data_IF_475910165080
#
_entry.id   IF_475910165080
#
_cell.length_a   1.000
_cell.length_b   1.000
_cell.length_c   1.000
_cell.angle_alpha   90.00
_cell.angle_beta   90.00
_cell.angle_gamma   90.00
#
_symmetry.space_group_name_H-M   'P 1'
#
loop_
_entity.id
_entity.type
_entity.pdbx_description
1 polymer ?
#
# COMPACT_ATOMS: atom_id res chain seq x y z
N UNK A 1 -40.31 -2.50 -4.36
CA UNK A 1 -39.56 -2.69 -4.09
C UNK A 1 -38.60 -0.81 -4.89
N UNK A 2 -38.40 -0.44 -3.76
CA UNK A 2 -38.37 1.07 -4.18
C UNK A 2 -36.65 0.83 -5.14
N UNK A 3 -36.73 1.22 -6.28
CA UNK A 3 -35.37 1.32 -7.08
C UNK A 3 -34.88 2.92 -6.43
N UNK A 4 -35.43 3.95 -5.90
CA UNK A 4 -35.16 5.09 -6.06
C UNK A 4 -33.76 5.88 -4.97
N UNK A 5 -33.02 4.26 -3.81
CA UNK A 5 -32.32 4.96 -3.25
C UNK A 5 -30.89 3.92 -2.98
N UNK A 6 -30.99 3.16 -5.05
CA UNK A 6 -29.62 2.57 -4.97
C UNK A 6 -28.41 3.92 -5.39
N UNK A 7 -27.31 4.41 -3.96
CA UNK A 7 -26.83 5.47 -4.53
C UNK A 7 -25.71 4.92 -5.76
N UNK A 8 -25.53 5.95 -6.51
CA UNK A 8 -24.41 5.31 -7.59
C UNK A 8 -23.03 4.56 -6.30
N UNK A 9 -22.43 3.77 -7.67
CA UNK A 9 -20.71 3.58 -7.30
C UNK A 9 -19.79 4.74 -7.20
N UNK A 10 -19.19 4.55 -6.57
CA UNK A 10 -17.80 6.14 -6.17
C UNK A 10 -17.48 5.51 -7.73
N UNK A 11 -17.16 6.60 -8.26
CA UNK A 11 -16.25 6.69 -9.85
C UNK A 11 -15.61 7.80 -9.62
N UNK A 12 -14.17 8.47 -9.77
CA UNK A 12 -13.38 9.80 -9.69
C UNK A 12 -12.54 9.49 -11.01
N UNK A 13 -12.69 10.32 -11.37
CA UNK A 13 -11.01 9.91 -12.56
C UNK A 13 -11.88 10.14 -14.02
N UNK A 14 -10.58 9.91 -15.02
CA UNK A 14 -11.36 10.05 -16.03
C UNK A 14 -11.02 8.15 -16.98
N UNK A 15 -12.18 7.08 -16.86
CA UNK A 15 -11.71 5.72 -17.12
C UNK A 15 -11.33 5.80 -18.53
N UNK A 16 -11.57 6.21 -19.52
CA UNK A 16 -11.32 6.12 -20.93
C UNK A 16 -9.98 6.76 -20.75
N UNK A 17 -9.45 7.44 -19.81
CA UNK A 17 -7.71 7.43 -19.99
C UNK A 17 -7.05 6.39 -18.89
N UNK A 18 -7.56 6.18 -18.37
CA UNK A 18 -7.03 5.56 -17.25
C UNK A 18 -6.52 3.83 -17.45
N UNK A 19 -7.67 3.27 -17.96
CA UNK A 19 -8.13 2.18 -18.30
C UNK A 19 -7.32 1.40 -19.38
N UNK A 20 -7.40 1.95 -20.77
CA UNK A 20 -6.38 1.33 -21.37
C UNK A 20 -5.00 1.66 -21.56
N UNK A 21 -4.43 2.71 -20.84
CA UNK A 21 -3.16 3.14 -20.48
C UNK A 21 -2.25 2.65 -19.42
N UNK A 22 -3.42 1.59 -18.52
CA UNK A 22 -3.09 0.85 -17.67
C UNK A 22 -2.05 -0.22 -18.14
N UNK A 23 -0.60 -0.14 -17.30
CA UNK A 23 0.40 -1.32 -17.20
C UNK A 23 0.57 -2.56 -15.95
N UNK A 24 0.45 -1.52 -15.00
CA UNK A 24 0.60 -2.50 -14.05
C UNK A 24 -0.69 -2.42 -12.82
N UNK A 25 -0.95 -3.78 -12.56
CA UNK A 25 -2.21 -3.92 -11.43
C UNK A 25 -2.12 -5.11 -10.63
N UNK A 26 -1.99 -4.92 -9.31
CA UNK A 26 -2.23 -6.34 -8.33
C UNK A 26 -3.17 -6.10 -7.44
N UNK A 27 -3.87 -7.07 -6.86
CA UNK A 27 -4.48 -7.01 -5.63
C UNK A 27 -3.81 -6.66 -4.90
N UNK A 28 -3.93 -5.54 -3.85
CA UNK A 28 -3.07 -5.27 -2.45
C UNK A 28 -3.94 -5.45 -0.93
N UNK A 29 -3.94 -4.77 -0.31
CA UNK A 29 -4.59 -5.01 0.95
C UNK A 29 -3.99 -6.07 1.93
N UNK A 30 -5.03 -6.41 2.18
CA UNK A 30 -4.52 -7.82 3.92
C UNK A 30 -4.10 -8.95 2.61
N UNK A 31 -4.55 -9.26 1.31
CA UNK A 31 -4.33 -10.62 0.74
C UNK A 31 -3.10 -10.62 0.34
N UNK A 32 -2.75 -9.78 -0.22
CA UNK A 32 -0.88 -9.60 -0.53
C UNK A 32 0.28 -9.93 0.30
N UNK A 33 0.05 -9.47 1.27
CA UNK A 33 0.09 -9.88 2.50
C UNK A 33 0.94 -11.37 2.91
N UNK A 34 -0.71 -11.96 2.65
CA UNK A 34 -0.62 -13.29 3.52
C UNK A 34 -1.69 -13.40 4.71
N UNK A 35 -2.28 -12.27 5.02
CA UNK A 35 -3.21 -12.23 6.50
C UNK A 35 -4.75 -11.96 6.39
N UNK A 36 -4.87 -12.30 4.93
CA UNK A 36 -6.47 -12.40 4.91
C UNK A 36 -6.96 -13.21 5.76
N UNK A 37 -8.37 -13.33 6.45
CA UNK A 37 -9.03 -14.02 6.81
C UNK A 37 -10.64 -14.52 6.52
N UNK A 38 -10.75 -15.74 5.62
CA UNK A 38 -11.44 -16.33 4.78
C UNK A 38 -13.10 -15.48 5.40
N UNK A 39 -13.39 -15.14 4.32
CA UNK A 39 -14.59 -14.39 4.53
C UNK A 39 -15.28 -12.93 5.07
N UNK A 40 -13.56 -12.16 5.44
CA UNK A 40 -13.93 -10.89 5.70
C UNK A 40 -13.00 -10.08 5.01
N UNK A 41 -12.38 -10.61 4.12
CA UNK A 41 -11.87 -9.38 2.77
C UNK A 41 -12.44 -8.85 2.08
N UNK A 42 -12.04 -7.44 1.88
CA UNK A 42 -12.53 -6.43 1.03
C UNK A 42 -11.37 -6.86 0.14
N UNK A 43 -11.80 -6.59 -1.47
CA UNK A 43 -10.96 -6.89 -2.88
C UNK A 43 -10.55 -5.35 -3.00
N UNK A 44 -9.21 -5.05 -2.45
CA UNK A 44 -8.31 -3.92 -3.19
C UNK A 44 -7.71 -4.30 -4.35
N UNK A 45 -7.77 -3.43 -5.18
CA UNK A 45 -6.64 -3.31 -6.56
C UNK A 45 -5.75 -1.66 -6.15
N UNK A 46 -4.28 -1.98 -6.56
CA UNK A 46 -3.77 -0.96 -6.89
C UNK A 46 -3.50 -1.13 -8.23
N UNK A 47 -3.41 -0.08 -9.18
CA UNK A 47 -2.22 0.19 -10.31
C UNK A 47 -1.97 1.28 -10.84
N UNK A 48 -1.68 1.25 -11.79
CA UNK A 48 -0.67 2.19 -12.71
C UNK A 48 -1.08 2.79 -14.48
N UNK A 49 -1.41 3.74 -14.51
CA UNK A 49 -1.53 3.69 -16.04
C UNK A 49 -0.52 5.33 -16.38
N UNK A 50 0.18 4.93 -17.73
CA UNK A 50 1.13 5.79 -18.40
C UNK A 50 0.04 7.19 -18.82
N UNK A 51 0.32 8.47 -18.57
CA UNK A 51 -0.65 9.40 -18.79
C UNK A 51 -0.64 9.83 -20.25
N UNK A 52 -1.64 10.36 -21.04
CA UNK A 52 -1.37 10.88 -22.41
C UNK A 52 -0.92 12.14 -22.67
N UNK A 53 0.35 12.41 -23.22
CA UNK A 53 0.96 13.30 -23.80
C UNK A 53 0.51 14.80 -23.30
N UNK A 54 -1.04 15.30 -23.43
CA UNK A 54 -1.49 16.07 -23.64
C UNK A 54 -2.02 16.69 -21.51
N UNK A 55 -2.14 15.50 -21.05
CA UNK A 55 -2.12 15.32 -19.55
C UNK A 55 -0.87 15.62 -19.22
N UNK A 56 0.21 15.46 -19.22
CA UNK A 56 1.61 15.79 -18.43
C UNK A 56 1.88 17.21 -18.99
N UNK A 57 2.04 17.37 -20.24
CA UNK A 57 2.68 18.57 -21.22
C UNK A 57 1.75 19.78 -21.56
N UNK A 58 0.30 19.47 -21.22
CA UNK A 58 -0.42 20.13 -21.19
C UNK A 58 -1.04 21.28 -20.55
N UNK A 59 -1.56 22.59 -20.81
CA UNK A 59 -1.85 23.55 -19.30
C UNK A 59 -3.01 23.34 -18.95
N UNK A 60 -3.92 22.13 -19.31
CA UNK A 60 -4.86 21.71 -18.17
C UNK A 60 -4.43 20.97 -17.06
N UNK A 61 -4.48 21.11 -15.87
CA UNK A 61 -4.51 20.15 -14.88
C UNK A 61 -5.77 19.48 -14.87
N UNK A 62 -5.33 18.02 -14.73
CA UNK A 62 -6.09 16.67 -14.47
C UNK A 62 -5.65 15.71 -13.53
N UNK A 63 -6.57 15.06 -12.85
CA UNK A 63 -6.69 14.67 -11.87
C UNK A 63 -5.53 13.42 -12.30
N UNK A 64 -4.66 12.99 -11.20
CA UNK A 64 -3.56 12.28 -11.49
C UNK A 64 -3.89 10.76 -10.68
N UNK A 65 -5.12 10.27 -10.63
CA UNK A 65 -6.30 9.31 -9.93
C UNK A 65 -7.11 8.78 -10.73
N UNK A 66 -7.93 7.62 -10.90
CA UNK A 66 -8.95 6.92 -11.48
C UNK A 66 -8.57 5.75 -9.94
N UNK A 67 -10.46 6.41 -9.17
CA UNK A 67 -10.54 5.44 -8.58
C UNK A 67 -11.99 5.09 -8.63
N UNK A 68 -12.73 3.77 -8.45
CA UNK A 68 -13.73 2.80 -8.43
C UNK A 68 -13.98 2.17 -7.20
N UNK A 69 -15.17 2.26 -6.90
CA UNK A 69 -15.71 1.27 -5.59
C UNK A 69 -16.67 0.84 -5.85
N UNK A 70 -17.31 -0.98 -5.96
CA UNK A 70 -18.14 -0.98 -5.58
C UNK A 70 -19.14 -0.27 -5.01
N UNK A 71 -18.87 -0.11 -3.84
CA UNK A 71 -19.74 0.52 -2.40
C UNK A 71 -19.66 2.02 -2.75
N UNK A 72 -21.14 2.42 -2.29
CA UNK A 72 -21.36 3.88 -2.57
C UNK A 72 -20.43 5.04 -1.59
N UNK A 73 -20.27 6.10 -1.79
CA UNK A 73 -19.51 7.38 -1.21
C UNK A 73 -19.36 6.93 0.30
N UNK A 74 -18.61 7.16 1.40
CA UNK A 74 -18.64 6.67 3.11
C UNK A 74 -19.78 5.17 3.04
N UNK A 75 -19.66 4.52 2.35
CA UNK A 75 -19.63 2.98 2.64
C UNK A 75 -18.37 2.35 3.13
N UNK A 76 -18.81 1.70 4.04
CA UNK A 76 -17.32 0.70 4.00
C UNK A 76 -17.33 -0.87 3.48
N UNK A 77 -16.41 -0.79 2.26
CA UNK A 77 -16.60 -2.54 1.56
C UNK A 77 -16.63 -3.65 2.56
N UNK A 78 -17.16 -4.48 1.96
CA UNK A 78 -17.41 -6.06 2.68
C UNK A 78 -16.80 -7.05 1.41
N UNK A 79 -17.32 -8.55 1.99
CA UNK A 79 -17.15 -9.60 1.33
C UNK A 79 -17.53 -9.01 -0.34
N UNK A 80 -16.63 -9.46 -1.64
CA UNK A 80 -17.10 -8.92 -2.19
C UNK A 80 -17.06 -7.98 -2.98
N UNK A 81 -16.71 -6.97 -2.18
CA UNK A 81 -16.63 -5.59 -3.07
C UNK A 81 -15.10 -5.53 -3.68
N UNK A 82 -15.32 -4.56 -4.68
CA UNK A 82 -14.10 -4.47 -5.27
C UNK A 82 -13.60 -2.85 -5.11
N UNK A 83 -12.58 -2.22 -4.44
CA UNK A 83 -11.70 -0.99 -4.36
C UNK A 83 -10.49 -0.87 -5.50
N UNK A 84 -10.71 -0.43 -6.48
CA UNK A 84 -9.82 0.20 -7.52
C UNK A 84 -9.19 1.45 -7.46
N UNK A 85 -7.98 1.61 -7.19
CA UNK A 85 -7.01 2.84 -7.27
C UNK A 85 -6.02 3.03 -8.44
N UNK A 86 -6.22 3.48 -9.67
CA UNK A 86 -5.16 3.49 -10.94
C UNK A 86 -4.72 5.03 -10.48
N UNK A 87 -3.47 4.91 -10.01
CA UNK A 87 -2.10 5.85 -10.13
C UNK A 87 -1.83 6.37 -11.49
N UNK A 88 -2.00 7.81 -12.08
CA UNK A 88 -1.00 8.54 -12.69
C UNK A 88 0.60 8.25 -12.94
N UNK A 89 1.51 7.66 -13.85
CA UNK A 89 2.72 7.23 -13.37
C UNK A 89 3.45 7.71 -12.75
N UNK A 90 3.47 9.15 -13.23
CA UNK A 90 4.30 10.09 -12.24
C UNK A 90 3.83 10.63 -10.81
N UNK A 91 2.54 10.14 -10.27
CA UNK A 91 1.82 10.34 -9.19
C UNK A 91 2.40 9.02 -8.68
N UNK A 92 2.26 7.91 -9.00
CA UNK A 92 2.80 6.39 -8.77
C UNK A 92 4.11 6.47 -8.08
N UNK A 93 4.80 7.26 -9.56
CA UNK A 93 6.55 7.27 -8.90
C UNK A 93 7.00 7.77 -7.70
N UNK A 94 6.08 8.98 -7.54
CA UNK A 94 6.52 10.38 -6.43
C UNK A 94 6.31 9.59 -5.27
N UNK A 95 4.91 9.15 -5.18
CA UNK A 95 4.47 8.07 -3.87
C UNK A 95 5.44 7.13 -3.15
N UNK A 96 5.57 5.85 -4.63
CA UNK A 96 6.82 4.93 -4.26
C UNK A 96 8.09 5.32 -4.08
N UNK A 97 9.01 6.36 -4.61
CA UNK A 97 10.31 7.27 -4.27
C UNK A 97 10.94 7.60 -2.87
N UNK A 98 9.05 8.37 -2.17
CA UNK A 98 8.91 8.78 -1.24
C UNK A 98 8.60 7.22 0.04
N UNK A 99 8.92 6.04 -0.44
CA UNK A 99 8.56 4.77 0.66
C UNK A 99 6.97 4.87 0.74
N UNK A 100 6.25 5.25 -0.11
CA UNK A 100 4.72 5.06 0.94
C UNK A 100 4.45 3.55 0.70
N UNK A 101 4.00 3.06 2.22
CA UNK A 101 3.95 1.27 2.00
C UNK A 101 2.93 0.75 1.28
N UNK A 102 2.07 1.32 1.01
CA UNK A 102 1.06 0.54 -0.06
C UNK A 102 0.90 0.84 -1.52
N UNK A 103 1.60 2.13 -1.98
CA UNK A 103 2.31 2.11 -3.51
C UNK A 103 3.29 1.78 -3.50
N UNK A 104 4.35 1.19 -2.92
CA UNK A 104 5.38 -0.06 -2.89
C UNK A 104 4.78 -1.71 -3.21
N UNK A 105 3.29 -2.09 -2.92
CA UNK A 105 3.24 -3.51 -3.01
C UNK A 105 3.15 -3.72 -4.40
N UNK A 106 2.34 -3.38 -5.21
CA UNK A 106 2.74 -3.60 -6.91
C UNK A 106 3.41 -4.36 -7.17
N UNK A 107 4.73 -3.01 -6.97
CA UNK A 107 6.26 -3.50 -7.36
C UNK A 107 7.01 -5.36 -6.36
N UNK A 108 6.26 -5.47 -5.50
CA UNK A 108 6.74 -6.92 -4.78
C UNK A 108 5.23 -7.59 -5.08
N UNK A 109 4.20 -7.40 -5.52
CA UNK A 109 3.49 -8.21 -5.52
C UNK A 109 3.48 -9.73 -6.47
N UNK A 110 2.93 -10.92 -5.56
CA UNK A 110 3.58 -11.87 -6.40
C UNK A 110 2.71 -12.50 -7.63
N UNK A 111 2.99 -12.99 -8.39
CA UNK A 111 2.51 -13.38 -9.44
C UNK A 111 1.01 -13.91 -9.60
N UNK A 112 -0.02 -14.51 -8.73
CA UNK A 112 -0.67 -14.46 -8.71
C UNK A 112 -1.70 -13.94 -8.36
N UNK A 113 -1.12 -12.67 -7.58
CA UNK A 113 -1.60 -11.01 -7.27
C UNK A 113 -1.59 -10.43 -8.51
N UNK A 114 -0.88 -10.20 -9.08
CA UNK A 114 -0.59 -9.46 -10.55
C UNK A 114 -2.29 -9.81 -11.40
N UNK A 115 -3.03 -8.56 -11.54
CA UNK A 115 -4.11 -8.25 -12.10
C UNK A 115 -3.90 -8.28 -13.82
N UNK A 116 -3.23 -7.35 -14.28
CA UNK A 116 -2.51 -7.03 -15.07
C UNK A 116 -0.91 -6.53 -15.12
N UNK A 117 -0.13 -7.07 -16.22
CA UNK A 117 1.51 -6.57 -16.70
C UNK A 117 1.24 -6.36 -17.57
N UNK A 118 2.12 -5.21 -18.60
CA UNK A 118 1.88 -5.09 -19.44
C UNK A 118 3.90 -5.54 -19.81
N UNK A 119 4.93 -5.24 -20.87
CA UNK A 119 6.07 -4.85 -20.82
C UNK A 119 6.81 -3.71 -20.16
N UNK A 120 5.81 -2.41 -20.16
CA UNK A 120 6.08 -1.52 -19.05
C UNK A 120 6.20 -1.80 -17.74
N UNK A 121 4.90 -2.63 -17.80
CA UNK A 121 4.81 -3.15 -16.31
C UNK A 121 5.76 -3.70 -15.40
N UNK A 122 6.24 -4.79 -16.37
CA UNK A 122 7.93 -5.78 -15.44
C UNK A 122 8.69 -5.06 -15.79
N UNK A 123 9.48 -3.99 -16.52
CA UNK A 123 9.88 -3.20 -16.94
C UNK A 123 10.16 -2.11 -15.59
N UNK A 124 9.00 -1.47 -15.02
CA UNK A 124 8.83 -0.55 -13.82
C UNK A 124 9.03 -2.05 -12.47
N UNK A 125 8.57 -3.55 -12.32
CA UNK A 125 8.54 -4.19 -11.33
C UNK A 125 10.29 -4.52 -11.36
N UNK A 126 10.52 -4.56 -12.39
CA UNK A 126 12.26 -4.51 -12.61
C UNK A 126 13.25 -3.83 -11.45
N UNK A 127 12.44 -2.65 -11.38
CA UNK A 127 12.81 -1.42 -10.90
C UNK A 127 13.16 -1.79 -9.47
N UNK A 128 12.25 -2.33 -8.45
CA UNK A 128 11.64 -2.56 -7.16
C UNK A 128 12.86 -1.93 -6.15
N UNK A 129 14.07 -2.59 -6.60
CA UNK A 129 15.00 -2.43 -5.73
C UNK A 129 16.01 -0.74 -5.39
N UNK A 130 15.46 0.07 -6.76
CA UNK A 130 16.24 1.44 -6.93
C UNK A 130 14.70 1.92 -5.75
N UNK A 131 13.35 1.94 -5.60
CA UNK A 131 13.13 2.62 -4.41
C UNK A 131 12.89 2.34 -2.89
N UNK A 132 13.60 1.47 -2.86
CA UNK A 132 14.17 0.99 -1.52
C UNK A 132 15.22 1.71 -0.88
N UNK A 133 14.98 2.77 0.54
CA UNK A 133 16.01 3.68 0.55
C UNK A 133 15.72 3.32 2.19
N UNK A 134 16.31 4.24 2.86
CA UNK A 134 16.83 4.33 4.71
C UNK A 134 15.28 5.34 5.08
N UNK A 135 14.99 6.41 3.99
CA UNK A 135 14.12 6.99 3.72
C UNK A 135 12.79 6.22 3.58
N UNK A 136 12.34 5.28 2.89
CA UNK A 136 11.62 4.34 2.80
C UNK A 136 11.35 3.22 3.94
N UNK A 137 12.14 3.23 5.17
CA UNK A 137 12.32 2.65 6.13
C UNK A 137 11.51 3.27 7.25
N UNK A 138 12.01 4.88 7.38
CA UNK A 138 11.59 5.94 8.06
C UNK A 138 9.74 6.10 7.65
N UNK A 139 9.56 5.79 6.73
CA UNK A 139 8.28 6.05 6.49
C UNK A 139 7.43 5.03 6.83
N UNK A 140 7.94 3.51 6.75
CA UNK A 140 7.21 2.19 6.88
C UNK A 140 7.00 2.71 8.96
N UNK A 141 8.00 3.22 9.31
CA UNK A 141 7.70 3.62 11.11
C UNK A 141 7.06 4.75 11.34
N UNK A 142 6.81 5.90 10.02
CA UNK A 142 6.11 6.80 10.71
C UNK A 142 4.43 6.11 10.37
N UNK A 143 4.40 5.20 9.48
CA UNK A 143 2.74 4.62 9.12
C UNK A 143 1.85 3.71 10.07
N UNK A 144 3.77 2.91 10.57
CA UNK A 144 3.34 2.07 12.08
C UNK A 144 3.07 2.66 12.73
N UNK A 145 3.80 4.56 13.55
CA UNK A 145 3.19 5.10 14.58
C UNK A 145 2.15 5.28 14.45
N UNK A 146 1.18 6.04 13.36
CA UNK A 146 -0.09 6.06 13.28
C UNK A 146 -1.05 5.30 13.30
N UNK A 147 -0.59 3.79 13.26
CA UNK A 147 -1.24 2.78 13.14
C UNK A 147 -1.69 2.56 14.68
N UNK A 148 -0.70 2.58 15.49
CA UNK A 148 -0.10 2.31 16.86
C UNK A 148 -1.04 3.03 17.92
N UNK A 149 -0.19 4.51 17.19
CA UNK A 149 -1.20 5.48 18.22
C UNK A 149 -3.16 5.52 18.20
N UNK A 150 -3.45 5.12 17.18
CA UNK A 150 -5.11 4.50 16.88
C UNK A 150 -5.26 3.53 17.70
N UNK A 151 -4.41 2.40 18.04
CA UNK A 151 -4.36 1.60 18.69
C UNK A 151 -4.36 1.65 19.94
N UNK A 152 -3.79 2.94 20.39
CA UNK A 152 -3.71 3.55 21.72
C UNK A 152 -5.03 4.44 22.13
N UNK A 153 -5.82 4.46 20.81
CA UNK A 153 -6.66 5.70 21.35
C UNK A 153 -6.41 7.18 21.62
N UNK A 154 -4.92 7.23 21.30
CA UNK A 154 -4.43 9.01 21.18
C UNK A 154 -4.54 9.21 19.56
N UNK A 155 -5.04 8.95 18.82
CA UNK A 155 -4.85 9.82 17.28
C UNK A 155 -5.76 11.12 17.65
N UNK A 156 -4.85 12.75 17.15
CA UNK A 156 -5.54 13.36 17.22
C UNK A 156 -6.63 14.22 16.05
N UNK A 157 -7.07 12.75 15.27
CA UNK A 157 -7.80 13.06 14.23
C UNK A 157 -9.14 12.41 14.28
N UNK A 158 -9.79 12.59 14.00
CA UNK A 158 -11.25 11.53 13.80
C UNK A 158 -11.46 10.58 13.08
N UNK A 159 -10.92 9.70 13.17
CA UNK A 159 -9.98 8.31 12.79
C UNK A 159 -11.61 7.43 13.16
N UNK A 160 -11.64 6.74 12.14
CA UNK A 160 -12.96 5.88 12.13
C UNK A 160 -12.46 4.79 13.12
N UNK A 161 -13.21 4.91 14.09
CA UNK A 161 -13.37 3.31 15.38
C UNK A 161 -14.12 2.01 14.85
N UNK A 162 -13.58 1.30 14.64
CA UNK A 162 -14.27 -0.21 14.83
C UNK A 162 -15.01 -0.53 16.02
N UNK A 163 -16.15 0.19 16.93
CA UNK A 163 -16.70 -0.46 17.64
C UNK A 163 -16.85 -1.76 18.16
N UNK A 164 -17.45 -2.61 16.83
CA UNK A 164 -17.93 -4.15 16.69
C UNK A 164 -16.27 -4.43 17.45
N UNK A 165 -14.70 -4.22 16.60
CA UNK A 165 -14.00 -4.99 17.42
C UNK A 165 -13.30 -4.82 18.33
N UNK A 166 -13.85 -3.29 19.13
CA UNK A 166 -13.68 -2.85 20.40
C UNK A 166 -14.82 -4.07 21.37
N UNK A 167 -15.79 -4.04 20.91
CA UNK A 167 -16.78 -4.95 21.99
C UNK A 167 -16.53 -6.51 22.13
N UNK A 168 -15.79 -7.12 20.88
CA UNK A 168 -15.79 -8.16 20.52
C UNK A 168 -14.21 -9.08 21.49
N UNK A 169 -13.37 -7.41 21.22
CA UNK A 169 -11.72 -7.98 21.76
C UNK A 169 -11.06 -7.02 22.47
N UNK A 170 -11.55 -6.32 22.95
CA UNK A 170 -11.54 -5.33 24.33
C UNK A 170 -10.67 -4.13 23.23
N UNK A 171 -10.62 -4.41 22.01
CA UNK A 171 -9.13 -3.08 21.35
C UNK A 171 -9.70 -3.32 20.07
N UNK A 172 -9.20 -2.20 19.08
CA UNK A 172 -9.02 -2.48 17.81
C UNK A 172 -8.25 -3.07 17.34
N UNK A 173 -8.00 -4.76 17.25
CA UNK A 173 -7.42 -5.33 16.33
C UNK A 173 -6.72 -5.13 15.26
N UNK A 174 -7.48 -4.42 14.20
CA UNK A 174 -7.04 -4.06 12.82
C UNK A 174 -5.90 -3.36 13.01
N UNK A 175 -6.03 -2.36 13.68
CA UNK A 175 -4.74 -0.95 14.31
C UNK A 175 -3.74 -1.89 14.63
N UNK A 176 -3.91 -2.85 15.98
CA UNK A 176 -2.63 -3.73 16.02
C UNK A 176 -2.15 -4.38 14.54
N UNK A 177 -2.83 -5.14 14.21
CA UNK A 177 -2.23 -6.06 13.22
C UNK A 177 -1.62 -5.04 12.41
N UNK A 178 -2.55 -4.47 11.88
CA UNK A 178 -1.47 -3.59 10.80
C UNK A 178 -0.49 -2.60 11.12
N UNK A 179 -0.32 -2.41 12.56
CA UNK A 179 0.73 -1.53 13.34
C UNK A 179 1.80 -2.72 12.80
N UNK A 180 1.59 -3.97 13.57
CA UNK A 180 2.82 -5.02 13.53
C UNK A 180 3.17 -5.24 12.34
N UNK A 181 2.39 -5.47 11.50
CA UNK A 181 2.60 -5.67 10.28
C UNK A 181 3.87 -4.80 9.56
N UNK A 182 3.74 -3.10 9.73
CA UNK A 182 4.63 -2.31 9.04
C UNK A 182 5.87 -2.21 9.92
N UNK A 183 5.84 -2.84 11.36
CA UNK A 183 6.97 -3.02 12.38
C UNK A 183 8.01 -4.16 11.69
N UNK A 184 6.96 -5.23 11.47
CA UNK A 184 8.08 -6.57 10.64
C UNK A 184 8.70 -5.74 9.45
N UNK A 185 8.07 -5.58 8.62
CA UNK A 185 8.39 -5.23 7.04
C UNK A 185 9.33 -3.83 6.57
N UNK A 186 9.01 -2.92 8.46
CA UNK A 186 9.92 -1.73 8.37
C UNK A 186 11.23 -2.56 8.62
N UNK A 187 10.97 -3.21 9.49
CA UNK A 187 12.75 -4.27 9.92
C UNK A 187 13.38 -4.77 8.71
N UNK A 188 12.26 -5.47 8.25
CA UNK A 188 12.78 -6.43 7.07
C UNK A 188 13.36 -5.18 6.17
N UNK A 189 13.20 -4.48 5.62
CA UNK A 189 13.54 -3.56 4.61
C UNK A 189 15.16 -2.88 5.17
N UNK A 190 15.28 -2.32 6.66
CA UNK A 190 16.30 -1.80 7.33
C UNK A 190 17.31 -2.52 7.54
N UNK A 191 16.85 -3.85 7.76
CA UNK A 191 17.80 -4.97 7.73
C UNK A 191 18.37 -4.88 6.54
N UNK A 192 17.74 -5.78 5.75
CA UNK A 192 17.95 -6.97 4.60
C UNK A 192 18.10 -6.13 2.89
N UNK A 193 17.24 -4.58 3.34
CA UNK A 193 17.12 -4.05 1.71
C UNK A 193 16.13 -5.17 0.91
N UNK A 194 15.27 -5.58 1.42
CA UNK A 194 14.48 -6.45 0.77
C UNK A 194 13.02 -6.13 1.28
N UNK A 195 11.88 -6.74 0.77
CA UNK A 195 10.69 -6.71 1.05
C UNK A 195 9.97 -8.04 -0.02
N UNK A 196 9.60 -9.11 1.68
CA UNK A 196 8.64 -10.03 1.22
C UNK A 196 7.41 -10.32 0.92
N UNK A 197 6.41 -10.23 -0.15
CA UNK A 197 5.15 -10.75 -0.33
C UNK A 197 4.73 -12.06 -0.68
N UNK A 198 3.98 -12.81 -0.17
CA UNK A 198 3.45 -12.69 1.11
C UNK A 198 4.54 -12.28 2.26
N UNK A 199 4.03 -12.18 3.17
CA UNK A 199 4.96 -11.77 4.48
C UNK A 199 5.70 -13.26 4.67
N UNK A 200 6.76 -13.70 5.86
CA UNK A 200 7.46 -14.94 6.17
C UNK A 200 6.46 -15.43 6.76
N UNK A 201 6.37 -16.95 7.09
CA UNK A 201 5.11 -17.88 7.60
C UNK A 201 5.00 -17.51 9.23
N UNK A 202 6.26 -17.25 9.71
CA UNK A 202 6.01 -16.56 11.41
C UNK A 202 5.59 -15.48 11.79
N UNK A 203 6.01 -14.67 10.87
CA UNK A 203 5.56 -13.11 11.07
C UNK A 203 4.23 -13.31 11.15
N UNK A 204 3.70 -13.75 9.32
CA UNK A 204 2.24 -13.82 8.90
C UNK A 204 1.44 -14.44 9.98
N UNK A 205 1.68 -15.27 10.41
CA UNK A 205 1.08 -15.83 11.55
C UNK A 205 0.95 -15.27 12.66
N UNK A 206 1.65 -14.65 13.25
CA UNK A 206 1.49 -13.68 14.43
C UNK A 206 0.80 -12.28 14.24
N UNK A 207 1.10 -12.51 13.02
CA UNK A 207 0.21 -10.85 12.46
C UNK A 207 -0.92 -11.24 12.62
N UNK A 208 -1.79 -12.49 12.13
CA UNK A 208 -3.13 -13.13 11.87
C UNK A 208 -3.66 -13.45 13.59
N UNK A 209 -2.72 -13.94 14.36
CA UNK A 209 -3.28 -13.90 15.72
C UNK A 209 -3.52 -12.79 16.34
N UNK A 210 -3.05 -11.91 15.91
CA UNK A 210 -3.48 -10.85 16.54
C UNK A 210 -4.74 -9.97 16.23
N UNK A 211 -4.85 -10.66 14.52
CA UNK A 211 -6.11 -10.06 13.91
C UNK A 211 -7.03 -11.08 14.58
N UNK A 212 -7.10 -11.86 14.97
CA UNK A 212 -7.92 -13.13 15.55
C UNK A 212 -8.22 -12.65 17.06
N UNK A 213 -7.36 -11.65 17.76
CA UNK A 213 -7.66 -11.42 18.68
C UNK A 213 -6.82 -12.45 20.10
N UNK A 214 -6.63 -13.08 19.31
CA UNK A 214 -5.70 -13.92 20.53
C UNK A 214 -4.16 -13.46 21.49
N UNK A 215 -3.86 -12.16 21.14
CA UNK A 215 -2.38 -11.85 21.93
C UNK A 215 -3.24 -10.08 22.43
N UNK A 216 -2.68 -10.10 23.91
CA UNK A 216 -2.64 -9.06 24.53
C UNK A 216 -2.68 -7.49 23.76
N UNK A 217 -3.20 -7.04 24.01
CA UNK A 217 -2.73 -5.13 23.72
C UNK A 217 -1.59 -5.05 23.71
N UNK A 218 -1.03 -4.98 24.96
CA UNK A 218 -0.41 -4.83 25.44
C UNK A 218 1.27 -5.20 25.36
N UNK A 219 1.31 -6.74 24.79
CA UNK A 219 2.38 -7.61 24.47
C UNK A 219 2.41 -7.19 22.58
N UNK A 220 1.38 -7.06 21.81
CA UNK A 220 1.43 -5.96 20.43
C UNK A 220 2.47 -5.45 20.38
N UNK A 221 1.88 -4.23 21.07
CA UNK A 221 2.40 -3.00 21.56
C UNK A 221 3.71 -2.60 21.94
N UNK A 222 4.69 -3.94 22.96
CA UNK A 222 5.97 -4.32 22.84
C UNK A 222 6.87 -5.15 22.11
N UNK A 223 6.15 -5.73 21.55
CA UNK A 223 6.47 -5.82 20.02
C UNK A 223 6.86 -5.47 19.02
N UNK A 224 5.91 -4.19 18.63
CA UNK A 224 5.97 -3.06 18.08
C UNK A 224 6.86 -1.97 18.40
N UNK A 225 7.06 -1.91 19.77
CA UNK A 225 8.30 -0.60 19.96
C UNK A 225 9.64 -1.32 20.09
N UNK A 226 9.75 -2.90 20.16
CA UNK A 226 10.66 -3.96 20.38
C UNK A 226 11.04 -3.56 18.47
N UNK A 227 10.28 -4.02 17.90
CA UNK A 227 10.63 -4.32 16.63
C UNK A 227 11.05 -2.79 15.76
N UNK A 228 10.70 -1.41 16.17
CA UNK A 228 11.23 0.27 16.12
C UNK A 228 12.45 0.51 16.48
N UNK A 229 13.01 -0.44 17.89
CA UNK A 229 14.14 -0.06 18.25
C UNK A 229 15.01 -0.50 17.78
N UNK A 230 14.99 -2.21 17.36
CA UNK A 230 15.74 -2.68 15.78
C UNK A 230 16.00 -1.93 14.98
N UNK A 231 14.67 -1.46 14.25
CA UNK A 231 14.85 -0.90 13.02
C UNK A 231 15.73 0.38 13.23
N UNK A 232 15.45 1.26 14.19
CA UNK A 232 16.21 2.45 14.97
C UNK A 232 17.94 2.39 14.99
N UNK A 233 18.31 1.13 15.68
CA UNK A 233 19.94 0.94 15.69
C UNK A 233 20.44 0.18 14.23
N UNK A 234 19.68 -0.41 13.58
CA UNK A 234 20.15 -0.40 12.22
C UNK A 234 20.26 0.61 11.51
N UNK A 235 19.36 1.55 11.45
CA UNK A 235 19.22 2.90 10.71
C UNK A 235 20.26 4.01 11.47
N UNK A 236 20.67 4.10 12.15
CA UNK A 236 21.29 5.00 13.07
C UNK A 236 22.56 4.78 13.62
N UNK A 237 23.13 3.38 13.60
CA UNK A 237 24.61 2.46 13.64
C UNK A 237 24.82 2.38 12.16
N UNK A 238 24.35 2.85 11.24
CA UNK A 238 24.74 3.29 9.51
C UNK A 238 24.98 1.30 9.31
N UNK A 239 23.89 0.45 9.74
CA UNK A 239 24.07 -0.82 9.50
C UNK A 239 23.20 -1.22 8.41
N UNK A 240 22.01 -0.67 7.93
CA UNK A 240 21.55 -1.12 7.24
C UNK A 240 22.27 -1.38 5.36
N UNK A 241 21.82 -1.91 4.71
CA UNK A 241 22.44 -2.53 3.50
C UNK A 241 21.83 -1.50 2.08
N UNK A 242 20.54 -0.08 3.02
CA UNK A 242 19.85 0.40 1.99
C UNK A 242 20.58 1.94 1.20
N UNK A 243 20.76 2.72 0.43
CA UNK A 243 21.27 3.64 0.58
C UNK A 243 20.01 5.24 1.40
N UNK A 244 20.81 5.78 1.28
CA UNK A 244 19.72 6.90 1.97
C UNK A 244 18.56 6.95 1.75
N UNK A 245 18.88 7.66 -0.03
CA UNK A 245 17.67 7.94 -0.71
C UNK A 245 17.42 6.64 -1.44
N UNK A 246 16.15 7.00 -2.56
CA UNK A 246 15.94 5.96 -3.45
C UNK A 246 16.75 6.84 -4.60
N UNK A 247 16.69 5.65 -5.77
CA UNK A 247 17.71 6.01 -7.11
C UNK A 247 16.45 7.09 -8.06
N UNK A 248 16.26 8.03 -7.38
CA UNK A 248 15.49 8.92 -8.43
C UNK A 248 15.93 9.01 -9.74
N UNK A 249 17.28 8.88 -9.63
CA UNK A 249 17.48 9.48 -11.34
C UNK A 249 17.28 8.40 -12.74
N UNK A 250 17.45 6.85 -11.69
CA UNK A 250 17.41 5.40 -12.68
C UNK A 250 15.58 5.58 -12.70
N UNK A 251 14.89 5.97 -11.81
CA UNK A 251 13.81 5.96 -12.17
C UNK A 251 12.83 6.71 -12.84
N UNK A 252 13.59 7.77 -12.76
CA UNK A 252 12.98 8.96 -13.69
C UNK A 252 13.61 9.02 -15.33
N UNK A 253 14.77 8.48 -15.21
CA UNK A 253 15.04 7.99 -16.68
C UNK A 253 14.30 6.87 -17.33
N UNK A 254 13.93 5.92 -16.74
CA UNK A 254 13.09 5.17 -17.04
C UNK A 254 11.24 5.86 -17.26
N UNK A 255 11.54 6.46 -16.36
CA UNK A 255 9.80 7.10 -16.98
C UNK A 255 9.42 7.61 -18.05
N UNK A 256 10.30 8.63 -18.36
CA UNK A 256 10.62 9.10 -19.59
C UNK A 256 10.67 8.64 -20.77
N UNK A 257 11.74 7.36 -20.66
CA UNK A 257 12.03 6.68 -21.93
C UNK A 257 10.18 5.73 -22.00
N UNK A 258 10.03 5.09 -20.83
CA UNK A 258 8.57 4.38 -20.83
C UNK A 258 7.54 5.68 -21.36
N UNK A 259 7.65 6.64 -20.85
CA UNK A 259 6.72 7.87 -21.49
C UNK A 259 6.47 7.53 -23.47
N UNK A 260 7.66 8.13 -23.53
CA UNK A 260 8.59 8.42 -25.09
C UNK A 260 7.67 6.99 -26.04
N UNK A 261 7.50 6.00 -25.30
CA UNK A 261 7.53 4.92 -26.10
C UNK A 261 6.27 4.17 -26.11
N UNK A 262 4.92 5.09 -24.97
CA UNK A 262 4.00 5.11 -24.84
C UNK A 262 3.19 5.58 -25.92
N UNK A 263 3.95 6.85 -26.05
CA UNK A 263 3.17 7.94 -26.48
C UNK A 263 3.39 7.62 -28.33
N UNK A 264 4.21 6.75 -28.63
CA UNK A 264 5.14 6.61 -30.00
C UNK A 264 6.05 7.51 -30.07
N UNK A 265 6.86 8.00 -29.76
CA UNK A 265 7.47 9.05 -29.90
C UNK A 265 9.08 8.72 -30.39
#
# INVERSE_FOLDING_TARGET
>A
MDLSELRPNVEYGDPAVALPNEILRSVVGSGVHGIAIPGTDDHDEMGVYVEPPEYVLGVVEHRQDYVWRTQPEGVRSGHGDTDLVLYSLRKYLRLAIKGNPTALLPLFAPAESVVLVTPLGEELRSLRSSFLSRAAAERFLGYMHSQHERMLGQSKRNVPNRPELIAQYGWDVKYGSHALRLAYQGHELAGSGHLTLPMPDDQRERVLSVKRGEVPREEVSAQITDLESQVRALLDDNRSPLPEFADANRIGEWAVDAQRRHWGW
#
